data_IF_899830129877
#
_entry.id   IF_899830129877
#
_cell.length_a   1.000
_cell.length_b   1.000
_cell.length_c   1.000
_cell.angle_alpha   90.00
_cell.angle_beta   90.00
_cell.angle_gamma   90.00
#
_symmetry.space_group_name_H-M   'P 1'
#
loop_
_entity.id
_entity.type
_entity.pdbx_description
1 polymer ?
#
# COMPACT_ATOMS: atom_id res chain seq x y z
N UNK A 1 18.36 57.87 -45.53
CA UNK A 1 17.76 56.94 -44.71
C UNK A 1 16.91 55.37 -45.03
N UNK A 2 15.96 56.09 -45.98
CA UNK A 2 15.80 54.50 -46.91
C UNK A 2 16.42 54.32 -47.24
N UNK A 3 17.63 54.33 -48.54
CA UNK A 3 19.00 53.83 -49.30
C UNK A 3 19.95 53.02 -47.93
N UNK A 4 19.84 53.18 -46.57
CA UNK A 4 20.53 52.74 -46.07
C UNK A 4 20.11 51.05 -45.29
N UNK A 5 18.51 51.44 -45.29
CA UNK A 5 17.57 50.35 -45.17
C UNK A 5 17.68 49.43 -46.52
N UNK A 6 17.88 49.89 -47.63
CA UNK A 6 17.86 48.49 -48.33
C UNK A 6 19.17 47.95 -48.53
N UNK A 7 20.30 48.35 -47.68
CA UNK A 7 21.18 47.90 -48.05
C UNK A 7 21.45 46.57 -48.14
N UNK A 8 21.85 45.47 -48.90
CA UNK A 8 21.79 43.68 -48.69
C UNK A 8 23.34 43.72 -47.44
N UNK A 9 23.27 42.91 -46.48
CA UNK A 9 23.91 42.08 -45.76
C UNK A 9 23.57 40.44 -45.54
N UNK A 10 24.32 39.58 -46.14
CA UNK A 10 23.95 38.17 -45.85
C UNK A 10 22.33 38.04 -46.70
N UNK A 11 22.40 38.40 -47.64
CA UNK A 11 20.68 38.11 -47.80
C UNK A 11 19.94 38.90 -47.93
N UNK A 12 19.97 39.64 -46.60
CA UNK A 12 18.92 39.92 -46.16
C UNK A 12 19.13 41.77 -45.73
N UNK A 13 18.10 42.23 -45.83
CA UNK A 13 18.06 44.11 -46.20
C UNK A 13 19.10 44.82 -44.73
N UNK A 14 18.88 45.76 -44.44
CA UNK A 14 19.58 46.00 -43.09
C UNK A 14 18.03 46.18 -42.43
N UNK A 15 17.45 46.64 -43.06
CA UNK A 15 15.90 47.07 -43.00
C UNK A 15 14.95 45.45 -42.23
N UNK A 16 15.09 44.11 -43.09
CA UNK A 16 14.59 42.78 -42.48
C UNK A 16 15.89 42.52 -41.24
N UNK A 17 16.99 42.70 -40.88
CA UNK A 17 17.89 42.34 -39.69
C UNK A 17 17.17 43.32 -38.82
N UNK A 18 16.83 44.61 -38.39
CA UNK A 18 16.40 45.60 -37.72
C UNK A 18 15.05 45.39 -37.55
N UNK A 19 14.16 44.36 -38.18
CA UNK A 19 12.67 44.05 -37.65
C UNK A 19 12.96 42.55 -37.02
N UNK A 20 13.98 41.75 -37.19
CA UNK A 20 14.37 40.41 -36.97
C UNK A 20 14.46 40.78 -35.40
N UNK A 21 15.65 41.65 -35.49
CA UNK A 21 16.07 42.05 -34.42
C UNK A 21 15.12 43.11 -32.51
N UNK A 22 14.01 43.87 -33.99
CA UNK A 22 13.04 44.50 -32.83
C UNK A 22 11.94 43.28 -32.55
N UNK A 23 11.64 42.31 -32.92
CA UNK A 23 10.86 41.09 -32.75
C UNK A 23 11.32 40.55 -31.72
N UNK A 24 12.82 40.35 -31.91
CA UNK A 24 13.90 39.22 -31.00
C UNK A 24 13.45 40.15 -29.07
N UNK A 25 13.98 41.27 -29.79
CA UNK A 25 13.83 42.33 -28.17
C UNK A 25 12.39 42.65 -27.82
N UNK A 26 11.60 42.64 -28.77
CA UNK A 26 10.22 42.79 -28.27
C UNK A 26 9.35 41.26 -27.82
N UNK A 27 9.93 40.35 -28.36
CA UNK A 27 9.34 38.88 -27.66
C UNK A 27 9.91 38.79 -26.39
N UNK A 28 11.36 38.87 -25.74
CA UNK A 28 12.28 38.92 -24.25
C UNK A 28 11.31 40.15 -23.68
N UNK A 29 11.16 41.35 -24.12
CA UNK A 29 10.31 42.06 -23.00
C UNK A 29 9.07 41.58 -23.22
N UNK A 30 8.22 41.47 -24.12
CA UNK A 30 6.69 40.96 -23.65
C UNK A 30 6.73 39.40 -22.60
N UNK A 31 7.81 38.41 -22.84
CA UNK A 31 8.43 37.79 -22.45
C UNK A 31 8.23 38.28 -20.39
N UNK A 32 8.84 38.53 -20.42
CA UNK A 32 9.19 39.62 -19.00
C UNK A 32 8.10 40.43 -18.63
N UNK A 33 7.14 41.14 -19.67
CA UNK A 33 5.87 41.67 -19.13
C UNK A 33 4.60 40.25 -18.44
N UNK A 34 4.82 39.74 -19.45
CA UNK A 34 3.59 38.62 -19.19
C UNK A 34 4.44 37.36 -17.40
N UNK A 35 5.25 37.43 -17.55
CA UNK A 35 5.64 37.26 -16.09
C UNK A 35 5.71 38.21 -15.17
N UNK A 36 5.98 39.55 -15.25
CA UNK A 36 5.29 40.31 -14.38
C UNK A 36 3.90 40.71 -14.28
N UNK A 37 2.83 40.53 -15.30
CA UNK A 37 1.17 40.58 -15.09
C UNK A 37 1.07 39.33 -14.46
N UNK A 38 1.86 37.81 -14.63
CA UNK A 38 1.30 36.51 -14.17
C UNK A 38 1.41 36.72 -12.35
N UNK A 39 2.78 37.39 -12.30
CA UNK A 39 3.62 37.28 -10.61
C UNK A 39 2.79 38.58 -9.89
N UNK A 40 2.33 39.27 -10.45
CA UNK A 40 2.22 40.83 -9.63
C UNK A 40 0.52 41.19 -9.97
N UNK A 41 -0.22 40.80 -11.03
CA UNK A 41 -1.58 41.05 -11.50
C UNK A 41 -2.56 40.00 -11.32
N UNK A 42 -1.94 38.68 -12.24
CA UNK A 42 -3.27 38.09 -11.99
C UNK A 42 -3.11 36.69 -10.53
N UNK A 43 -1.66 37.33 -9.90
CA UNK A 43 -1.34 36.27 -8.52
C UNK A 43 -2.15 37.15 -7.45
N UNK A 44 -2.25 38.57 -7.33
CA UNK A 44 -3.04 39.54 -6.49
C UNK A 44 -4.41 39.25 -6.35
N UNK A 45 -4.76 38.76 -7.80
CA UNK A 45 -6.33 38.12 -8.44
C UNK A 45 -6.47 36.80 -7.52
N UNK A 46 -6.21 35.74 -7.69
CA UNK A 46 -5.85 34.02 -7.10
C UNK A 46 -5.88 34.07 -5.60
N UNK A 47 -5.25 35.27 -5.33
CA UNK A 47 -4.96 35.43 -3.89
C UNK A 47 -6.09 35.81 -2.69
N UNK A 48 -7.39 36.39 -4.14
CA UNK A 48 -8.73 36.32 -3.30
C UNK A 48 -9.53 35.28 -3.46
N UNK A 49 -9.18 34.18 -4.09
CA UNK A 49 -10.03 32.94 -4.58
C UNK A 49 -9.93 32.23 -2.97
N UNK A 50 -10.67 31.26 -2.97
CA UNK A 50 -11.03 30.47 -1.34
C UNK A 50 -10.19 29.08 -1.88
N UNK A 51 -10.08 29.13 -2.46
CA UNK A 51 -9.04 27.42 -3.19
C UNK A 51 -7.00 28.15 -2.92
N UNK A 52 -6.22 28.07 -2.36
CA UNK A 52 -4.94 28.10 -2.36
C UNK A 52 -3.54 27.26 -3.69
N UNK A 53 -4.77 26.29 -4.05
CA UNK A 53 -4.17 26.31 -5.67
C UNK A 53 -3.88 26.33 -6.66
N UNK A 54 -4.89 27.50 -6.98
CA UNK A 54 -4.81 28.57 -7.81
C UNK A 54 -3.60 29.57 -8.09
N UNK A 55 -2.97 30.15 -6.33
CA UNK A 55 -1.99 30.94 -6.64
C UNK A 55 -0.69 29.74 -6.42
N UNK A 56 -0.73 28.46 -6.16
CA UNK A 56 0.52 27.67 -6.55
C UNK A 56 0.76 26.96 -7.87
N UNK A 57 -0.26 26.69 -8.63
CA UNK A 57 -0.42 26.55 -9.76
C UNK A 57 0.25 27.80 -10.59
N UNK A 58 0.16 29.23 -10.50
CA UNK A 58 0.33 30.03 -11.06
C UNK A 58 1.58 30.27 -10.87
N UNK A 59 2.55 30.25 -9.82
CA UNK A 59 3.60 30.29 -8.92
C UNK A 59 4.29 29.29 -10.14
N UNK A 60 4.34 27.95 -10.65
CA UNK A 60 4.59 27.11 -10.96
C UNK A 60 4.65 27.16 -12.99
N UNK A 61 3.65 28.21 -13.90
CA UNK A 61 3.43 28.19 -14.94
C UNK A 61 4.18 29.91 -15.34
N UNK A 62 4.24 30.73 -14.65
CA UNK A 62 4.50 32.03 -14.89
C UNK A 62 6.18 31.96 -15.12
N UNK A 63 6.72 31.09 -15.11
CA UNK A 63 8.24 31.42 -15.35
C UNK A 63 8.55 30.43 -16.91
N UNK A 64 7.90 29.18 -16.70
CA UNK A 64 7.77 28.54 -18.04
C UNK A 64 6.77 28.98 -19.22
N UNK A 65 5.82 30.02 -19.22
CA UNK A 65 5.72 30.59 -19.95
C UNK A 65 5.86 31.63 -20.43
N UNK A 66 6.71 32.80 -19.59
CA UNK A 66 7.32 34.30 -20.22
C UNK A 66 8.23 33.79 -20.96
N UNK A 67 9.25 32.53 -20.36
CA UNK A 67 9.99 31.38 -21.57
C UNK A 67 9.79 30.94 -22.39
N UNK A 68 8.34 30.67 -22.42
CA UNK A 68 7.64 30.18 -24.00
C UNK A 68 7.71 31.48 -24.75
N UNK A 69 7.01 32.30 -24.40
CA UNK A 69 6.83 33.72 -25.18
C UNK A 69 8.36 34.11 -25.50
N UNK A 70 8.90 34.35 -24.84
CA UNK A 70 10.09 34.70 -25.35
C UNK A 70 10.51 33.73 -26.79
N UNK A 71 10.83 32.22 -26.41
CA UNK A 71 11.56 31.35 -27.17
C UNK A 71 10.49 31.52 -28.62
N UNK A 72 8.80 31.60 -28.43
CA UNK A 72 8.40 31.77 -30.01
C UNK A 72 8.37 33.03 -30.60
N UNK A 73 8.61 34.29 -29.85
CA UNK A 73 9.17 35.34 -30.52
C UNK A 73 10.64 35.32 -31.15
N UNK A 74 11.94 34.40 -30.31
CA UNK A 74 12.30 34.64 -31.06
C UNK A 74 12.58 34.01 -32.56
N UNK A 75 12.12 32.68 -32.06
CA UNK A 75 11.83 31.45 -33.25
C UNK A 75 11.20 32.52 -34.63
N UNK A 76 9.99 33.14 -34.40
CA UNK A 76 9.60 34.12 -35.44
C UNK A 76 10.20 35.27 -35.55
N UNK A 77 11.57 36.13 -35.36
CA UNK A 77 11.67 37.15 -35.48
C UNK A 77 13.33 36.05 -36.18
N UNK A 78 13.92 34.75 -36.03
CA UNK A 78 14.52 34.28 -37.00
C UNK A 78 14.03 33.69 -38.09
N UNK A 79 12.89 33.00 -38.51
CA UNK A 79 12.35 32.63 -39.37
C UNK A 79 11.51 33.66 -40.60
N UNK A 80 11.59 35.17 -40.35
CA UNK A 80 11.24 36.10 -41.20
C UNK A 80 12.53 36.76 -41.67
N UNK A 81 14.00 35.87 -41.47
CA UNK A 81 15.02 36.24 -42.21
C UNK A 81 15.32 35.12 -43.54
N UNK A 82 15.79 35.24 -44.61
CA UNK A 82 16.00 34.69 -45.69
C UNK A 82 17.24 34.23 -45.39
N UNK A 83 17.19 33.28 -44.44
CA UNK A 83 18.81 32.37 -44.02
C UNK A 83 19.23 31.27 -45.50
N UNK A 84 20.34 30.60 -45.19
CA UNK A 84 20.37 29.24 -46.11
C UNK A 84 19.77 28.14 -45.63
N UNK A 85 19.05 27.25 -45.72
CA UNK A 85 18.36 26.05 -45.58
C UNK A 85 19.31 25.45 -44.04
N UNK A 86 20.11 25.59 -44.47
CA UNK A 86 21.26 24.77 -43.42
C UNK A 86 20.52 25.59 -42.25
N UNK A 87 20.94 27.53 -42.29
CA UNK A 87 20.31 28.08 -41.18
C UNK A 87 18.78 27.80 -40.34
N UNK A 88 17.58 27.82 -41.44
CA UNK A 88 16.40 27.63 -40.80
C UNK A 88 16.28 26.04 -40.06
N UNK A 89 17.06 25.00 -40.74
CA UNK A 89 17.32 23.34 -40.13
C UNK A 89 17.92 23.58 -38.22
N UNK A 90 19.02 24.35 -37.84
CA UNK A 90 19.57 24.75 -37.26
C UNK A 90 18.38 25.51 -36.03
N UNK A 91 17.78 26.14 -36.46
CA UNK A 91 17.36 27.12 -35.73
C UNK A 91 15.83 26.51 -35.54
N UNK A 92 14.93 25.68 -36.41
CA UNK A 92 14.28 24.95 -35.30
C UNK A 92 14.31 24.19 -34.64
N UNK A 93 16.02 23.37 -35.02
CA UNK A 93 16.33 21.69 -34.01
C UNK A 93 16.39 22.85 -32.64
N UNK A 94 17.01 23.99 -32.12
CA UNK A 94 17.58 24.67 -31.03
C UNK A 94 16.32 25.25 -30.90
N UNK A 95 15.24 25.83 -31.20
CA UNK A 95 14.09 26.18 -31.09
C UNK A 95 13.03 24.73 -30.17
N UNK A 96 12.72 23.65 -30.92
CA UNK A 96 12.15 22.56 -30.29
C UNK A 96 13.11 21.92 -28.89
N UNK A 97 14.51 21.78 -28.92
CA UNK A 97 15.06 21.43 -27.88
C UNK A 97 14.64 22.97 -26.55
N UNK A 98 14.83 23.62 -26.63
CA UNK A 98 14.46 24.32 -26.13
C UNK A 98 12.71 24.55 -25.49
N UNK A 99 12.05 24.18 -26.50
CA UNK A 99 10.70 23.99 -26.47
C UNK A 99 10.62 22.54 -25.24
N UNK A 100 11.08 21.34 -25.73
CA UNK A 100 11.30 20.19 -24.81
C UNK A 100 11.80 20.62 -23.50
N UNK A 101 12.14 21.47 -23.38
CA UNK A 101 13.67 21.73 -21.87
C UNK A 101 12.63 22.26 -21.28
N UNK A 102 12.17 23.47 -21.86
CA UNK A 102 10.51 24.52 -20.91
C UNK A 102 9.30 23.38 -20.83
N UNK A 103 9.15 22.41 -21.47
CA UNK A 103 7.98 21.70 -20.87
C UNK A 103 8.24 20.54 -19.99
N UNK A 104 9.33 19.99 -19.81
CA UNK A 104 10.09 19.24 -18.81
C UNK A 104 10.48 19.85 -18.02
N UNK A 105 10.70 20.97 -17.64
CA UNK A 105 10.72 22.02 -16.55
C UNK A 105 9.76 22.54 -16.04
N UNK A 106 8.71 23.24 -16.62
CA UNK A 106 7.13 22.89 -16.27
C UNK A 106 6.95 21.94 -15.45
N UNK A 107 7.00 20.54 -16.25
CA UNK A 107 6.23 19.42 -15.43
C UNK A 107 6.93 18.99 -14.05
N UNK A 108 8.24 18.96 -14.18
CA UNK A 108 8.81 18.76 -12.94
C UNK A 108 8.39 20.16 -11.61
N UNK A 109 8.26 21.16 -12.42
CA UNK A 109 7.80 22.11 -11.23
C UNK A 109 6.47 21.91 -10.70
N UNK A 110 5.29 21.35 -11.65
CA UNK A 110 4.14 20.51 -11.13
C UNK A 110 4.92 19.52 -10.27
N UNK A 111 5.50 18.95 -10.31
CA UNK A 111 5.40 17.74 -9.71
C UNK A 111 5.61 18.12 -8.31
N UNK A 112 7.13 19.31 -8.44
CA UNK A 112 7.41 19.42 -7.01
C UNK A 112 6.19 20.04 -6.24
N UNK A 113 5.27 21.29 -6.95
CA UNK A 113 4.56 21.67 -5.75
C UNK A 113 3.35 20.79 -6.04
N UNK A 114 2.76 19.65 -6.71
CA UNK A 114 1.75 18.54 -5.94
C UNK A 114 2.25 17.79 -4.64
N UNK A 115 3.70 17.35 -4.82
CA UNK A 115 4.35 17.03 -3.64
C UNK A 115 4.32 18.14 -2.60
N UNK A 116 4.87 19.36 -2.51
CA UNK A 116 5.03 20.35 -1.51
C UNK A 116 3.56 20.52 -0.72
N UNK A 117 2.41 20.35 -1.44
CA UNK A 117 1.40 20.73 -1.68
C UNK A 117 0.44 19.89 -0.58
N UNK A 118 0.66 18.78 -1.25
CA UNK A 118 -0.52 17.41 -0.93
C UNK A 118 0.31 16.43 -0.19
N UNK A 119 1.60 16.11 -0.66
CA UNK A 119 2.62 14.75 0.23
C UNK A 119 3.01 15.04 1.41
N UNK A 120 3.36 16.33 1.69
CA UNK A 120 4.33 16.58 2.66
C UNK A 120 3.62 16.97 3.49
N UNK A 121 2.06 17.78 3.93
CA UNK A 121 1.73 17.96 4.60
C UNK A 121 0.91 16.18 5.38
N UNK A 122 0.69 15.68 4.82
CA UNK A 122 0.24 14.55 5.25
C UNK A 122 1.42 13.50 6.03
N UNK A 123 1.83 14.03 5.25
CA UNK A 123 3.11 13.24 6.16
C UNK A 123 4.17 13.78 6.92
N UNK A 124 3.77 15.48 7.39
CA UNK A 124 4.64 15.85 8.16
C UNK A 124 3.03 15.52 9.27
N UNK A 125 1.96 14.70 9.38
CA UNK A 125 1.27 15.12 10.41
C UNK A 125 1.11 13.31 10.91
N UNK A 126 1.96 12.69 10.13
CA UNK A 126 2.69 11.04 10.71
C UNK A 126 3.13 10.68 11.34
N UNK A 127 3.35 10.10 12.56
CA UNK A 127 4.77 10.32 13.13
C UNK A 127 5.87 8.80 12.93
N UNK A 128 5.45 8.81 11.17
CA UNK A 128 6.06 7.59 11.03
C UNK A 128 7.47 8.17 10.19
N UNK A 129 8.88 7.61 10.72
CA UNK A 129 10.21 8.02 10.43
C UNK A 129 10.25 7.39 8.49
N UNK A 130 9.12 6.50 7.99
CA UNK A 130 9.63 6.33 6.43
C UNK A 130 8.94 6.85 5.71
N UNK A 131 8.33 7.76 6.00
CA UNK A 131 7.67 8.98 4.78
C UNK A 131 8.72 9.93 4.74
N UNK A 132 9.96 10.46 5.20
CA UNK A 132 10.61 10.74 5.57
C UNK A 132 11.89 10.65 4.05
N UNK A 133 12.10 9.32 4.31
CA UNK A 133 13.14 8.84 3.69
C UNK A 133 12.34 8.74 1.82
N UNK A 134 11.27 7.93 1.99
CA UNK A 134 10.51 7.67 0.50
C UNK A 134 10.22 8.62 -0.25
N UNK A 135 9.87 9.66 -0.08
CA UNK A 135 9.82 10.95 -0.24
C UNK A 135 10.54 11.56 -1.08
N UNK A 136 12.22 11.90 -0.53
CA UNK A 136 13.11 12.20 -1.32
C UNK A 136 13.39 11.18 -2.99
N UNK A 137 13.16 9.68 -2.18
CA UNK A 137 13.93 8.68 -3.30
C UNK A 137 12.84 9.25 -4.79
N UNK A 138 11.20 8.78 -4.09
CA UNK A 138 10.04 9.03 -5.43
C UNK A 138 10.38 10.38 -5.82
N UNK A 139 10.52 11.66 -5.01
CA UNK A 139 11.17 12.72 -6.12
C UNK A 139 11.75 13.11 -7.03
N UNK A 140 12.79 12.26 -6.59
CA UNK A 140 14.22 11.62 -7.40
C UNK A 140 14.14 11.19 -8.75
N UNK A 141 13.35 10.49 -8.27
CA UNK A 141 12.82 9.02 -9.62
C UNK A 141 12.30 9.54 -10.62
N UNK A 142 11.06 10.40 -9.86
CA UNK A 142 10.06 11.01 -11.36
C UNK A 142 10.67 11.94 -11.78
N UNK A 143 11.53 12.86 -11.17
CA UNK A 143 12.17 14.00 -11.61
C UNK A 143 13.47 13.53 -12.85
N UNK A 144 13.79 12.37 -12.46
CA UNK A 144 14.76 11.30 -13.71
C UNK A 144 14.44 11.39 -14.34
N UNK A 145 12.62 10.56 -14.47
CA UNK A 145 12.08 10.04 -15.74
C UNK A 145 11.75 11.20 -16.78
N UNK A 146 11.28 12.47 -16.35
CA UNK A 146 10.69 13.52 -17.14
C UNK A 146 12.23 13.79 -17.72
N UNK A 147 12.92 13.59 -16.98
CA UNK A 147 14.37 14.24 -17.88
C UNK A 147 14.90 13.43 -19.05
N UNK A 148 14.63 12.14 -18.79
CA UNK A 148 15.38 10.76 -19.92
C UNK A 148 14.59 11.11 -20.44
N UNK A 149 12.95 11.28 -20.32
CA UNK A 149 11.94 11.55 -21.47
C UNK A 149 11.92 12.76 -22.47
N UNK A 150 12.92 13.78 -22.01
CA UNK A 150 12.60 14.70 -22.22
C UNK A 150 14.50 14.86 -23.70
N UNK A 151 15.00 14.28 -22.82
CA UNK A 151 16.60 13.88 -23.66
C UNK A 151 16.29 12.96 -24.61
N UNK A 152 15.11 11.65 -24.47
CA UNK A 152 14.90 11.25 -25.96
C UNK A 152 13.76 11.87 -26.84
N UNK A 153 13.21 12.70 -26.52
CA UNK A 153 12.35 13.39 -27.51
C UNK A 153 13.63 14.62 -28.13
N UNK A 154 14.09 15.18 -27.47
CA UNK A 154 14.98 15.96 -27.91
C UNK A 154 15.78 15.26 -28.80
N UNK A 155 16.34 13.90 -29.17
CA UNK A 155 17.48 12.96 -29.91
C UNK A 155 16.71 12.99 -30.86
N UNK A 156 15.40 12.94 -30.20
CA UNK A 156 14.35 12.22 -31.51
C UNK A 156 14.36 13.47 -32.87
N UNK A 157 13.87 14.36 -32.25
CA UNK A 157 13.74 15.69 -33.20
C UNK A 157 14.73 15.80 -33.57
N UNK A 158 16.26 15.82 -33.55
CA UNK A 158 17.54 16.61 -33.77
C UNK A 158 17.52 15.43 -35.10
N UNK A 159 17.02 14.24 -35.03
CA UNK A 159 16.97 13.36 -36.18
C UNK A 159 18.08 11.82 -36.17
N UNK A 160 18.27 11.75 -34.94
CA UNK A 160 19.06 10.31 -33.88
C UNK A 160 17.42 8.87 -33.81
N UNK A 161 18.21 8.22 -34.27
CA UNK A 161 16.79 6.98 -33.93
C UNK A 161 17.33 6.53 -32.57
N UNK A 162 15.79 7.14 -31.87
CA UNK A 162 15.90 6.54 -30.79
C UNK A 162 15.29 5.48 -30.32
N UNK A 163 14.78 4.47 -30.91
CA UNK A 163 14.55 3.10 -30.99
C UNK A 163 15.51 1.92 -29.66
N UNK A 164 16.31 2.06 -30.14
CA UNK A 164 17.71 1.26 -29.66
C UNK A 164 17.51 1.73 -27.42
N UNK A 165 17.81 3.29 -27.54
CA UNK A 165 17.30 3.66 -26.29
C UNK A 165 16.62 3.20 -25.71
N UNK A 166 14.80 3.58 -26.71
CA UNK A 166 13.39 2.99 -25.76
C UNK A 166 13.85 1.84 -25.34
N UNK A 167 14.12 0.52 -26.11
CA UNK A 167 14.29 -0.71 -26.39
C UNK A 167 15.01 -1.01 -24.79
N UNK A 168 16.21 -0.09 -24.78
CA UNK A 168 17.39 -0.61 -23.72
C UNK A 168 16.35 -0.04 -22.07
N UNK A 169 15.91 0.92 -22.16
CA UNK A 169 15.06 1.58 -21.23
C UNK A 169 14.07 0.60 -20.67
N UNK A 170 12.80 0.08 -22.00
CA UNK A 170 12.06 -0.93 -21.93
C UNK A 170 12.60 -2.42 -21.05
N UNK A 171 13.97 -2.75 -21.44
CA UNK A 171 14.47 -4.11 -20.91
C UNK A 171 14.55 -3.53 -19.41
N UNK A 172 15.44 -2.46 -19.23
CA UNK A 172 16.24 -1.74 -18.19
C UNK A 172 15.08 -1.76 -17.35
N UNK A 173 13.74 -1.21 -17.32
CA UNK A 173 12.74 -1.07 -16.63
C UNK A 173 12.25 -2.19 -16.41
N UNK A 174 12.20 -3.00 -16.92
CA UNK A 174 11.52 -4.24 -16.43
C UNK A 174 12.20 -4.99 -15.96
N UNK A 175 13.36 -5.27 -15.94
CA UNK A 175 14.26 -5.73 -14.73
C UNK A 175 14.25 -4.88 -13.81
N UNK A 176 14.08 -3.72 -13.41
CA UNK A 176 13.99 -2.87 -11.95
C UNK A 176 12.40 -3.36 -11.68
N UNK A 177 11.55 -3.74 -12.67
CA UNK A 177 10.42 -3.87 -11.69
C UNK A 177 10.22 -4.93 -11.24
N UNK A 178 10.86 -5.92 -11.77
CA UNK A 178 10.77 -7.63 -11.75
C UNK A 178 11.73 -7.33 -9.96
N UNK A 179 13.21 -6.36 -9.95
CA UNK A 179 13.63 -6.53 -8.91
C UNK A 179 12.67 -5.61 -7.61
N UNK A 180 12.34 -5.32 -8.15
CA UNK A 180 11.03 -4.18 -7.36
C UNK A 180 9.88 -4.88 -6.69
N UNK A 181 9.31 -6.14 -7.51
CA UNK A 181 7.71 -6.34 -7.31
C UNK A 181 7.66 -6.76 -5.63
N UNK A 182 8.39 -7.56 -5.49
CA UNK A 182 8.37 -7.53 -3.80
C UNK A 182 8.25 -6.65 -3.01
N UNK A 183 8.62 -5.49 -3.08
CA UNK A 183 8.04 -4.21 -2.52
C UNK A 183 6.63 -3.68 -2.65
N UNK A 184 6.13 -3.98 -4.16
CA UNK A 184 5.22 -3.14 -4.34
C UNK A 184 4.24 -4.46 -3.81
N UNK A 185 4.35 -5.53 -4.23
CA UNK A 185 3.45 -6.49 -3.52
C UNK A 185 3.27 -6.20 -2.04
N UNK A 186 3.89 -6.12 -1.19
CA UNK A 186 4.15 -5.93 0.20
C UNK A 186 3.35 -4.52 0.39
N UNK A 187 3.53 -3.58 -0.29
CA UNK A 187 2.61 -2.42 0.13
C UNK A 187 0.94 -2.56 -0.54
N UNK A 188 1.28 -3.47 -1.56
CA UNK A 188 -0.46 -3.54 -1.90
C UNK A 188 -1.18 -4.96 -0.79
N UNK A 189 -0.40 -5.72 -0.61
CA UNK A 189 -0.72 -6.34 0.29
C UNK A 189 -1.32 -5.77 1.80
N UNK A 190 -0.05 -4.19 1.88
CA UNK A 190 -0.77 -3.29 3.09
C UNK A 190 -1.90 -2.99 2.95
N UNK A 191 -2.40 -2.03 2.01
CA UNK A 191 -2.93 -1.82 1.26
C UNK A 191 -4.87 -2.50 1.88
N UNK A 192 -5.03 -3.66 1.34
CA UNK A 192 -5.37 -4.86 1.13
C UNK A 192 -6.24 -5.30 2.73
N UNK A 193 -5.43 -5.48 3.31
CA UNK A 193 -5.17 -5.51 4.84
C UNK A 193 -6.44 -4.07 5.70
N UNK A 194 -5.65 -2.86 5.23
CA UNK A 194 -6.46 -1.82 5.38
C UNK A 194 -7.54 -0.98 5.25
N UNK A 195 -7.81 -2.02 3.59
CA UNK A 195 -9.25 -1.71 3.00
C UNK A 195 -10.35 -2.95 4.04
N UNK A 196 -10.08 -3.85 3.39
CA UNK A 196 -10.77 -4.89 3.61
C UNK A 196 -11.19 -5.37 4.82
N UNK A 197 -9.95 -5.18 6.21
CA UNK A 197 -10.02 -5.39 7.39
C UNK A 197 -10.25 -6.89 7.65
N UNK A 198 -9.73 -8.06 7.34
CA UNK A 198 -9.79 -9.48 7.77
C UNK A 198 -9.65 -9.67 9.08
N UNK A 199 -8.74 -8.41 9.65
CA UNK A 199 -8.11 -8.35 11.22
C UNK A 199 -8.01 -7.17 11.22
N UNK A 200 -8.09 -6.50 12.83
CA UNK A 200 -7.63 -5.20 13.07
C UNK A 200 -6.23 -5.45 14.25
N UNK A 201 -5.55 -4.29 14.51
CA UNK A 201 -4.49 -4.23 16.13
C UNK A 201 -5.60 -4.70 16.95
N UNK A 202 -4.88 -5.73 17.70
CA UNK A 202 -5.26 -6.33 18.86
C UNK A 202 -6.69 -7.73 18.84
N UNK A 203 -6.22 -8.20 17.38
CA UNK A 203 -6.93 -9.47 17.18
C UNK A 203 -6.06 -10.32 17.12
N UNK A 204 -6.51 -11.74 17.66
CA UNK A 204 -5.98 -12.89 17.41
C UNK A 204 -6.06 -13.48 15.80
N UNK A 205 -5.01 -13.63 15.43
CA UNK A 205 -5.04 -14.55 14.45
C UNK A 205 -3.94 -15.54 14.09
N UNK A 206 -4.50 -16.35 12.94
CA UNK A 206 -3.83 -17.90 13.37
C UNK A 206 -3.19 -17.88 11.13
N UNK A 207 -2.59 -17.14 10.83
CA UNK A 207 -1.81 -17.49 9.59
C UNK A 207 -0.38 -18.01 9.55
N UNK A 208 -0.35 -19.00 8.25
CA UNK A 208 0.88 -20.04 8.12
C UNK A 208 1.63 -21.05 9.47
N UNK A 209 0.22 -21.71 10.40
CA UNK A 209 1.24 -22.24 11.47
C UNK A 209 1.93 -20.88 13.07
N UNK A 210 1.77 -20.01 12.56
CA UNK A 210 1.81 -18.49 13.48
C UNK A 210 0.22 -18.47 14.37
N UNK A 211 0.43 -18.13 15.11
CA UNK A 211 -0.17 -17.38 15.83
C UNK A 211 0.24 -16.86 16.86
N UNK A 212 -1.28 -15.87 17.12
CA UNK A 212 -0.30 -14.66 18.03
C UNK A 212 -1.65 -13.45 18.21
N UNK A 213 -1.36 -11.85 18.96
CA UNK A 213 -1.76 -10.78 18.49
C UNK A 213 -1.48 -10.01 17.95
N UNK A 214 -2.15 -9.22 16.84
CA UNK A 214 -1.33 -8.22 15.82
C UNK A 214 -1.58 -7.24 16.63
N UNK A 215 0.01 -6.65 16.68
CA UNK A 215 0.57 -5.02 17.01
C UNK A 215 0.64 -4.49 16.18
N UNK A 216 0.80 -4.51 15.08
CA UNK A 216 0.63 -3.24 14.39
C UNK A 216 0.88 -3.91 13.13
N UNK A 217 0.41 -3.16 12.06
CA UNK A 217 0.35 -3.41 10.87
C UNK A 217 0.72 -2.02 9.89
N UNK A 218 2.01 -2.27 9.60
CA UNK A 218 3.33 -1.13 8.88
C UNK A 218 2.60 -1.45 7.12
N UNK A 219 3.60 -0.53 6.61
CA UNK A 219 3.28 -0.64 5.34
C UNK A 219 3.99 -1.81 4.10
N UNK A 220 4.63 -1.94 4.61
CA UNK A 220 5.08 -3.71 4.38
C UNK A 220 5.29 -4.73 5.12
N UNK A 221 5.12 -5.01 6.19
CA UNK A 221 4.76 -5.96 7.20
C UNK A 221 4.07 -5.50 8.09
N UNK A 222 3.26 -6.50 8.70
CA UNK A 222 2.40 -6.68 9.68
C UNK A 222 3.22 -7.22 11.13
N UNK A 223 3.00 -6.95 12.28
CA UNK A 223 3.71 -7.73 13.52
C UNK A 223 2.74 -8.40 14.49
N UNK A 224 2.95 -10.16 14.81
CA UNK A 224 2.16 -10.34 15.51
C UNK A 224 3.30 -11.03 16.71
N UNK A 225 1.87 -10.95 17.92
CA UNK A 225 2.90 -11.13 18.97
C UNK A 225 2.17 -12.49 19.48
N UNK A 226 3.70 -13.82 19.40
CA UNK A 226 2.66 -15.15 20.05
C UNK A 226 2.24 -15.08 21.74
N UNK A 227 1.85 -16.17 21.89
CA UNK A 227 1.06 -16.12 23.56
C UNK A 227 3.06 -16.47 24.31
N UNK A 228 4.11 -17.21 23.90
CA UNK A 228 4.99 -17.28 24.69
C UNK A 228 6.16 -15.92 24.65
N UNK A 229 5.01 -14.75 23.96
CA UNK A 229 5.81 -13.74 24.18
C UNK A 229 6.41 -12.66 23.10
N UNK A 230 7.07 -13.60 22.01
CA UNK A 230 8.02 -13.44 20.84
C UNK A 230 6.96 -12.57 19.97
N UNK A 231 7.87 -11.71 19.12
CA UNK A 231 7.43 -10.96 18.18
C UNK A 231 7.64 -11.47 16.88
N UNK A 232 6.79 -11.84 16.10
CA UNK A 232 7.07 -12.04 14.36
C UNK A 232 6.57 -11.37 13.50
N UNK A 233 7.72 -10.93 12.79
CA UNK A 233 7.16 -9.64 11.62
C UNK A 233 6.82 -10.69 10.09
N UNK A 234 6.15 -10.67 9.27
CA UNK A 234 5.38 -11.12 8.62
C UNK A 234 5.22 -10.18 7.51
N UNK A 235 5.46 -10.62 6.33
CA UNK A 235 5.47 -9.46 4.96
C UNK A 235 3.96 -9.45 4.40
N UNK A 236 3.56 -8.25 4.38
CA UNK A 236 2.22 -7.87 3.96
C UNK A 236 1.87 -9.35 2.90
N UNK A 237 2.35 -9.24 1.57
CA UNK A 237 1.66 -9.91 0.39
C UNK A 237 1.49 -11.33 1.32
N UNK A 238 1.98 -12.15 2.36
CA UNK A 238 1.50 -13.17 3.13
C UNK A 238 0.23 -13.27 3.26
N UNK A 239 0.01 -12.09 3.87
CA UNK A 239 -1.61 -12.07 4.34
C UNK A 239 -2.52 -11.98 3.12
N UNK A 240 -1.90 -11.07 2.01
CA UNK A 240 -3.06 -11.01 1.25
C UNK A 240 -2.95 -12.05 0.30
N UNK A 241 -1.97 -13.27 -0.37
CA UNK A 241 -2.06 -15.08 -0.75
C UNK A 241 -2.94 -15.81 0.42
N UNK A 242 -2.67 -15.38 1.48
CA UNK A 242 -2.66 -16.87 2.60
C UNK A 242 -4.65 -16.85 3.17
N UNK A 243 -5.06 -18.01 3.41
CA UNK A 243 -5.81 -17.82 4.25
C UNK A 243 -5.43 -17.68 5.60
N UNK A 244 -5.92 -16.49 6.31
CA UNK A 244 -6.19 -16.14 7.71
C UNK A 244 -7.42 -16.52 8.52
N UNK A 245 -7.01 -16.97 9.89
CA UNK A 245 -8.16 -17.49 10.59
C UNK A 245 -8.10 -16.00 11.71
N UNK A 246 -9.67 -15.45 11.78
CA UNK A 246 -9.11 -14.42 12.98
C UNK A 246 -10.13 -14.95 13.70
N UNK A 247 -9.45 -15.47 15.08
CA UNK A 247 -9.67 -15.87 16.71
C UNK A 247 -10.46 -14.98 17.05
N UNK A 248 -10.30 -13.82 16.62
CA UNK A 248 -10.89 -12.92 17.49
C UNK A 248 -12.56 -12.23 17.35
N UNK A 249 -12.84 -12.88 15.60
CA UNK A 249 -13.95 -12.91 15.11
C UNK A 249 -14.96 -13.65 15.71
N UNK A 250 -14.44 -15.17 15.84
CA UNK A 250 -15.29 -15.61 16.46
C UNK A 250 -17.22 -15.26 17.27
N UNK A 251 -18.29 -15.87 16.76
CA UNK A 251 -19.39 -15.36 17.94
C UNK A 251 -18.88 -15.83 19.49
N UNK A 252 -18.49 -16.95 19.30
CA UNK A 252 -18.37 -17.92 20.59
C UNK A 252 -17.23 -19.01 20.04
N UNK A 253 -16.83 -19.30 21.43
CA UNK A 253 -15.76 -20.49 21.70
C UNK A 253 -16.22 -21.54 21.75
N UNK A 254 -16.40 -22.37 20.42
CA UNK A 254 -16.57 -23.95 20.49
C UNK A 254 -15.56 -24.59 21.61
N UNK A 255 -15.90 -25.13 22.20
CA UNK A 255 -15.24 -26.34 22.95
C UNK A 255 -15.58 -27.76 22.65
N UNK A 256 -14.35 -28.83 22.72
CA UNK A 256 -14.81 -30.42 22.36
C UNK A 256 -14.66 -30.88 23.49
N UNK A 257 -14.98 -31.45 24.89
CA UNK A 257 -14.64 -32.42 25.70
C UNK A 257 -14.72 -33.72 25.22
N UNK A 258 -14.02 -34.53 25.29
CA UNK A 258 -14.24 -36.42 24.81
C UNK A 258 -13.85 -36.70 26.06
N UNK A 259 -14.61 -37.70 27.10
CA UNK A 259 -14.81 -38.23 28.53
C UNK A 259 -14.40 -39.73 28.14
N UNK A 260 -14.06 -40.09 28.56
CA UNK A 260 -13.86 -41.57 28.48
C UNK A 260 -14.52 -42.17 30.11
N UNK A 261 -15.27 -43.09 30.14
CA UNK A 261 -15.61 -43.60 30.82
C UNK A 261 -14.95 -45.27 30.97
N UNK A 262 -15.17 -46.12 31.65
CA UNK A 262 -14.95 -47.38 31.99
C UNK A 262 -16.19 -48.10 31.54
N UNK A 263 -15.48 -49.50 30.88
CA UNK A 263 -16.13 -50.35 29.76
C UNK A 263 -17.51 -50.99 30.54
N UNK A 264 -17.26 -51.27 32.18
CA UNK A 264 -18.16 -51.93 33.46
C UNK A 264 -19.32 -50.68 33.19
N UNK A 265 -19.18 -49.60 32.93
CA UNK A 265 -20.84 -48.31 32.82
C UNK A 265 -21.58 -48.65 32.19
N UNK A 266 -22.62 -48.86 32.67
CA UNK A 266 -24.19 -49.44 32.14
C UNK A 266 -24.91 -48.39 31.31
N UNK A 267 -25.44 -48.69 30.36
CA UNK A 267 -26.12 -47.76 29.73
C UNK A 267 -26.92 -46.90 30.64
N UNK A 268 -27.56 -46.96 31.66
CA UNK A 268 -28.34 -45.84 32.58
C UNK A 268 -27.43 -45.12 33.35
N UNK A 269 -25.86 -45.87 33.59
CA UNK A 269 -24.99 -44.54 34.00
C UNK A 269 -24.33 -43.77 33.10
N UNK A 270 -24.45 -44.09 31.44
CA UNK A 270 -23.85 -43.42 30.56
C UNK A 270 -25.34 -42.58 30.35
N UNK A 271 -26.35 -42.24 30.57
CA UNK A 271 -27.52 -41.76 30.39
C UNK A 271 -27.55 -40.28 31.99
N UNK A 272 -27.29 -41.20 32.86
CA UNK A 272 -26.63 -40.02 34.02
C UNK A 272 -25.81 -39.14 33.71
N UNK A 273 -24.69 -40.18 33.42
CA UNK A 273 -23.19 -39.07 32.43
C UNK A 273 -23.99 -38.05 31.82
N UNK A 274 -24.51 -38.41 30.93
CA UNK A 274 -25.38 -37.09 29.65
C UNK A 274 -25.70 -36.09 30.67
N UNK A 275 -26.59 -36.21 31.25
CA UNK A 275 -27.17 -36.00 32.02
C UNK A 275 -26.98 -34.69 33.01
N UNK A 276 -25.90 -35.26 33.80
CA UNK A 276 -24.83 -34.41 34.93
C UNK A 276 -24.16 -33.09 33.73
N UNK A 277 -24.03 -33.43 32.60
CA UNK A 277 -23.45 -32.80 31.58
C UNK A 277 -23.78 -31.98 31.13
N UNK A 278 -25.05 -32.12 30.83
CA UNK A 278 -26.76 -30.84 30.47
C UNK A 278 -26.45 -30.24 31.92
N UNK A 279 -26.81 -30.55 32.96
CA UNK A 279 -27.01 -29.74 34.67
C UNK A 279 -25.67 -29.02 34.78
N UNK A 280 -24.41 -28.97 34.51
CA UNK A 280 -23.38 -28.30 34.62
C UNK A 280 -23.59 -26.96 33.24
N UNK A 281 -23.92 -27.46 32.20
CA UNK A 281 -24.11 -26.67 30.97
C UNK A 281 -25.04 -25.78 31.80
N UNK A 282 -26.35 -25.90 32.25
CA UNK A 282 -27.06 -25.01 32.23
C UNK A 282 -26.57 -24.37 33.62
N UNK A 283 -26.38 -24.58 34.66
CA UNK A 283 -25.53 -24.44 36.17
C UNK A 283 -24.55 -23.02 35.61
N UNK A 284 -24.03 -23.23 34.33
CA UNK A 284 -23.11 -21.80 33.90
C UNK A 284 -23.42 -21.28 32.67
N UNK A 285 -24.89 -21.48 32.34
CA UNK A 285 -25.76 -20.91 31.18
C UNK A 285 -25.29 -19.05 31.36
N UNK A 286 -24.86 -18.31 32.29
CA UNK A 286 -24.37 -17.27 32.48
C UNK A 286 -23.61 -17.10 31.45
N UNK A 287 -21.94 -17.46 31.71
CA UNK A 287 -20.94 -17.98 30.52
C UNK A 287 -20.66 -18.31 28.74
N UNK A 288 -21.87 -19.52 28.68
CA UNK A 288 -21.82 -20.69 27.46
C UNK A 288 -23.76 -20.19 27.19
N UNK A 289 -23.12 -20.20 25.73
CA UNK A 289 -24.72 -20.20 24.80
C UNK A 289 -25.67 -20.98 24.90
N UNK A 290 -26.70 -21.34 24.55
CA UNK A 290 -27.51 -22.07 25.22
C UNK A 290 -27.49 -23.46 24.45
N UNK A 291 -26.82 -23.44 22.94
CA UNK A 291 -26.44 -24.32 22.47
C UNK A 291 -24.86 -25.33 22.82
N UNK A 292 -25.88 -26.39 23.25
CA UNK A 292 -25.24 -27.90 23.22
C UNK A 292 -25.30 -29.24 23.09
N UNK A 293 -24.20 -30.08 23.13
CA UNK A 293 -24.77 -31.26 22.57
C UNK A 293 -24.11 -31.73 23.44
N UNK A 294 -24.50 -32.75 24.23
CA UNK A 294 -24.30 -34.31 24.77
C UNK A 294 -24.31 -35.30 24.24
N UNK A 295 -23.78 -36.55 24.02
CA UNK A 295 -23.84 -38.10 23.39
C UNK A 295 -22.84 -38.96 23.61
N UNK A 296 -23.13 -40.06 23.42
CA UNK A 296 -22.55 -41.50 23.94
C UNK A 296 -21.76 -41.15 22.31
N UNK A 297 -20.59 -41.09 22.17
CA UNK A 297 -19.66 -40.65 20.74
C UNK A 297 -19.51 -42.17 20.35
N UNK A 298 -18.66 -42.99 21.01
CA UNK A 298 -18.15 -44.35 19.99
C UNK A 298 -17.33 -45.06 21.52
N UNK A 299 -17.10 -46.55 21.04
CA UNK A 299 -16.11 -47.61 22.00
C UNK A 299 -14.77 -47.53 21.51
N UNK A 300 -14.14 -46.81 22.51
CA UNK A 300 -12.63 -46.47 22.25
C UNK A 300 -12.08 -47.60 23.24
N UNK A 301 -10.70 -47.57 22.46
CA UNK A 301 -9.66 -48.85 22.99
C UNK A 301 -10.19 -49.45 24.67
N UNK A 302 -10.01 -48.35 25.13
CA UNK A 302 -9.93 -48.84 26.63
C UNK A 302 -10.93 -47.60 27.43
N UNK A 303 -12.29 -47.48 26.38
CA UNK A 303 -13.51 -46.65 27.29
C UNK A 303 -14.75 -46.68 26.38
N UNK A 304 -15.55 -45.98 27.29
CA UNK A 304 -16.64 -45.66 26.45
C UNK A 304 -16.88 -44.24 26.18
N UNK A 305 -16.99 -43.65 25.37
CA UNK A 305 -16.61 -42.20 25.10
C UNK A 305 -17.81 -41.66 25.16
N UNK A 306 -17.55 -40.44 25.86
CA UNK A 306 -18.87 -39.72 25.84
C UNK A 306 -18.40 -38.26 25.72
N UNK A 307 -19.16 -37.66 24.63
CA UNK A 307 -18.51 -36.32 24.11
C UNK A 307 -19.37 -35.29 24.53
N UNK A 308 -19.54 -33.99 25.15
CA UNK A 308 -19.83 -33.07 25.53
C UNK A 308 -18.87 -31.53 24.63
N UNK A 309 -20.01 -30.92 24.16
CA UNK A 309 -19.65 -29.58 22.78
C UNK A 309 -20.69 -28.84 23.59
N UNK A 310 -20.09 -27.74 23.84
CA UNK A 310 -20.64 -26.29 24.67
C UNK A 310 -19.71 -24.78 23.74
N UNK A 311 -20.42 -24.16 24.54
CA UNK A 311 -20.18 -22.28 23.23
C UNK A 311 -19.86 -21.89 24.12
N UNK A 312 -18.61 -21.47 24.72
CA UNK A 312 -18.44 -20.13 25.15
C UNK A 312 -18.90 -18.92 24.52
N UNK A 313 -19.29 -17.75 25.43
CA UNK A 313 -19.69 -16.44 25.00
C UNK A 313 -18.64 -15.63 24.58
N UNK A 314 -19.03 -15.32 23.76
CA UNK A 314 -17.69 -13.79 23.59
C UNK A 314 -17.47 -13.26 24.61
N UNK A 315 -16.34 -12.83 25.13
CA UNK A 315 -15.59 -12.21 25.72
C UNK A 315 -15.34 -12.70 27.24
N UNK A 316 -15.72 -13.52 27.37
CA UNK A 316 -15.54 -14.40 28.51
C UNK A 316 -14.11 -14.87 27.96
N UNK A 317 -13.07 -14.97 29.70
CA UNK A 317 -12.39 -16.19 29.43
C UNK A 317 -12.29 -17.31 29.29
N UNK A 318 -12.05 -17.83 27.72
CA UNK A 318 -11.99 -19.36 27.40
C UNK A 318 -11.21 -20.16 28.55
N UNK A 319 -10.26 -19.80 28.53
CA UNK A 319 -9.43 -20.78 29.89
C UNK A 319 -9.83 -20.94 31.21
N UNK A 320 -10.55 -20.08 32.26
CA UNK A 320 -11.05 -20.25 33.00
C UNK A 320 -12.82 -20.70 32.94
N UNK A 321 -13.07 -20.60 32.17
CA UNK A 321 -14.43 -20.61 32.01
C UNK A 321 -14.27 -22.27 31.69
N UNK A 322 -13.30 -22.78 31.24
CA UNK A 322 -13.12 -24.27 30.23
C UNK A 322 -12.46 -25.01 31.71
N UNK A 323 -11.73 -24.38 32.45
CA UNK A 323 -11.31 -24.81 33.48
C UNK A 323 -12.38 -25.26 34.76
N UNK A 324 -12.97 -24.13 34.77
CA UNK A 324 -14.74 -24.31 36.04
C UNK A 324 -14.87 -25.36 35.46
N UNK A 325 -15.49 -25.58 34.25
CA UNK A 325 -16.36 -26.95 33.42
C UNK A 325 -16.05 -28.54 33.74
N UNK A 326 -14.74 -27.93 33.61
CA UNK A 326 -13.82 -29.47 33.78
C UNK A 326 -13.89 -29.54 35.25
N UNK A 327 -13.64 -28.55 36.24
CA UNK A 327 -13.80 -29.32 37.67
C UNK A 327 -15.22 -29.31 38.48
N UNK A 328 -16.04 -29.06 37.71
CA UNK A 328 -17.28 -29.39 37.98
C UNK A 328 -17.65 -30.72 37.43
N UNK A 329 -17.31 -31.15 35.84
CA UNK A 329 -17.25 -32.63 35.70
C UNK A 329 -16.44 -33.49 36.56
N UNK A 330 -15.56 -33.71 36.88
CA UNK A 330 -14.38 -34.51 37.85
C UNK A 330 -14.85 -34.41 39.04
N UNK A 331 -15.78 -33.45 39.87
CA UNK A 331 -16.53 -33.36 41.05
C UNK A 331 -17.96 -34.39 41.40
N UNK A 332 -18.65 -33.87 40.23
CA UNK A 332 -19.98 -34.22 39.91
C UNK A 332 -20.06 -35.73 39.58
N UNK A 333 -18.81 -36.25 38.65
CA UNK A 333 -18.84 -37.78 38.10
C UNK A 333 -18.45 -38.51 39.44
N UNK A 334 -17.42 -37.80 40.05
CA UNK A 334 -16.80 -38.70 41.06
C UNK A 334 -17.97 -38.78 42.06
N UNK A 335 -18.95 -37.85 42.65
CA UNK A 335 -20.01 -38.02 43.41
C UNK A 335 -21.20 -38.82 42.85
N UNK A 336 -21.40 -39.11 41.81
CA UNK A 336 -22.01 -40.09 40.99
C UNK A 336 -21.65 -41.47 40.94
N UNK A 337 -20.06 -41.63 40.92
CA UNK A 337 -19.34 -43.41 41.14
C UNK A 337 -19.33 -43.16 39.61
N UNK A 338 -19.20 -42.12 38.74
CA UNK A 338 -18.94 -42.73 37.53
C UNK A 338 -17.29 -42.47 36.66
N UNK A 339 -16.86 -43.53 36.58
CA UNK A 339 -15.43 -43.84 36.55
C UNK A 339 -14.70 -43.55 35.51
N UNK A 340 -13.61 -42.88 35.56
CA UNK A 340 -12.67 -42.36 33.97
C UNK A 340 -11.50 -43.16 33.58
N UNK A 341 -12.35 -43.44 32.52
CA UNK A 341 -11.39 -44.84 32.57
C UNK A 341 -9.73 -44.26 31.94
N UNK A 342 -8.69 -45.13 32.13
CA UNK A 342 -7.31 -45.20 31.82
C UNK A 342 -6.43 -46.23 31.55
N UNK A 343 -5.87 -46.25 30.55
CA UNK A 343 -5.26 -47.18 29.58
C UNK A 343 -5.02 -48.66 30.44
N UNK A 344 -5.60 -49.79 29.90
CA UNK A 344 -5.86 -50.86 30.85
C UNK A 344 -5.20 -51.49 29.72
N UNK A 345 -4.50 -52.71 30.43
CA UNK A 345 -3.79 -53.88 29.68
C UNK A 345 -4.46 -55.16 30.43
N UNK A 346 -5.13 -56.28 29.41
CA UNK A 346 -5.35 -57.63 30.51
C UNK A 346 -4.17 -58.52 29.69
N UNK A 347 -3.40 -58.49 31.04
CA UNK A 347 -1.57 -59.93 30.62
C UNK A 347 -2.55 -61.01 30.74
N UNK A 348 -1.71 -61.90 30.26
CA UNK A 348 -2.25 -63.25 30.15
C UNK A 348 -0.52 -63.86 29.94
N UNK A 349 -0.20 -63.97 31.82
CA UNK A 349 0.81 -64.98 32.07
C UNK A 349 1.02 -66.09 32.42
N UNK A 350 1.80 -67.12 31.29
CA UNK A 350 1.59 -68.76 31.50
C UNK A 350 2.49 -69.27 32.19
N UNK A 351 2.84 -69.75 32.78
CA UNK A 351 3.49 -70.12 34.05
C UNK A 351 4.31 -71.15 32.80
N UNK A 352 5.61 -71.30 32.34
CA UNK A 352 6.14 -72.45 32.03
C UNK A 352 6.64 -73.11 33.31
N UNK A 353 6.00 -74.61 33.12
CA UNK A 353 6.89 -75.43 34.36
C UNK A 353 8.41 -75.95 33.95
#
# INVERSE_FOLDING_TARGET
MMDFLQKEFYWNTVGEWLLALAIIVGSVLLGRAVFWVLSNVVKKLTSKTETNLDDILLDMVEEPIAFAVSILGIWYGLDGLNLPDAGHVWINRIYYLLIIFNIAWLINRLIDALIEEYLVPIIEKSESDLDDQLLPILRKGIHAAVWIMAIIIGLNNAGYDVGALIAGLGIGGLAFALAAQDTVANFFGGVTIFVDKPFTVNDWIIIGGHEGIVEEVGIRSTRIRTFPGRLITIPNKVFAESAIENVTAEPSRRVILMLGLTYDTTHERIQEALDILKAIHADKSQHLEEKVLTLFDSFGDFSLNVKFVYYIKKGEDVFEVNSAINMEILKRFNAAGLDFAFPTQTIHATVEK
#
